data_IF_274371172037
#
_entry.id   IF_274371172037
#
_cell.length_a   1.000
_cell.length_b   1.000
_cell.length_c   1.000
_cell.angle_alpha   90.00
_cell.angle_beta   90.00
_cell.angle_gamma   90.00
#
_symmetry.space_group_name_H-M   'P 1'
#
loop_
_entity.id
_entity.type
_entity.pdbx_description
1 polymer ?
#
# COMPACT_ATOMS: atom_id res chain seq x y z
N UNK A 1 -2.29 -12.78 -13.08
CA UNK A 1 -2.24 -12.22 -11.67
C UNK A 1 -1.03 -11.60 -10.96
N UNK A 2 0.06 -12.63 -10.45
CA UNK A 2 1.36 -12.54 -9.73
C UNK A 2 2.18 -11.84 -10.66
N UNK A 3 2.26 -11.91 -12.35
CA UNK A 3 3.60 -10.98 -12.67
C UNK A 3 3.08 -9.63 -12.73
N UNK A 4 2.17 -8.95 -12.42
CA UNK A 4 1.75 -7.86 -12.76
C UNK A 4 2.19 -7.01 -11.06
N UNK A 5 1.78 -8.16 -10.22
CA UNK A 5 2.57 -7.34 -8.56
C UNK A 5 3.94 -7.66 -8.61
N UNK A 6 4.40 -8.64 -9.53
CA UNK A 6 6.13 -8.49 -9.23
C UNK A 6 6.67 -7.33 -10.43
N UNK A 7 5.78 -6.54 -11.55
CA UNK A 7 5.82 -5.63 -12.90
C UNK A 7 5.87 -4.16 -12.03
N UNK A 8 4.66 -4.06 -10.91
CA UNK A 8 5.14 -2.95 -9.96
C UNK A 8 6.02 -2.85 -9.18
N UNK A 9 6.41 -3.93 -8.67
CA UNK A 9 7.70 -4.27 -7.37
C UNK A 9 8.98 -3.97 -8.19
N UNK A 10 9.31 -4.16 -9.24
CA UNK A 10 10.43 -4.33 -10.31
C UNK A 10 11.11 -2.98 -10.62
N UNK A 11 9.35 -2.22 -11.07
CA UNK A 11 9.42 -0.72 -11.24
C UNK A 11 10.01 0.07 -10.76
N UNK A 12 9.62 -0.24 -9.41
CA UNK A 12 9.35 0.42 -8.03
C UNK A 12 10.64 0.35 -7.49
N UNK A 13 11.34 -0.84 -7.75
CA UNK A 13 12.87 -1.15 -7.07
C UNK A 13 13.73 -0.75 -7.70
N UNK A 14 13.87 -0.70 -9.16
CA UNK A 14 14.73 0.28 -10.07
C UNK A 14 14.79 1.42 -9.81
N UNK A 15 13.81 2.44 -9.92
CA UNK A 15 13.29 3.59 -9.32
C UNK A 15 13.60 4.21 -8.10
N UNK A 16 13.52 3.32 -7.19
CA UNK A 16 14.03 3.18 -5.63
C UNK A 16 15.59 3.47 -5.54
N UNK A 17 16.31 2.53 -6.44
CA UNK A 17 17.76 2.17 -6.26
C UNK A 17 18.66 3.23 -7.08
N UNK A 18 17.57 4.18 -8.34
CA UNK A 18 18.04 4.62 -8.73
C UNK A 18 18.77 6.13 -8.11
N UNK A 19 17.56 6.66 -7.53
CA UNK A 19 16.96 7.66 -6.91
C UNK A 19 18.05 7.97 -5.98
N UNK A 20 17.51 6.48 -4.80
CA UNK A 20 18.08 6.78 -3.71
C UNK A 20 18.80 4.89 -3.21
N UNK A 21 19.94 4.53 -4.22
CA UNK A 21 20.22 3.80 -3.79
C UNK A 21 21.79 3.60 -2.91
N UNK A 22 22.12 4.78 -2.57
CA UNK A 22 23.02 5.41 -2.06
C UNK A 22 23.11 5.58 -0.35
N UNK A 23 21.35 5.95 0.14
CA UNK A 23 21.04 6.49 1.29
C UNK A 23 20.65 4.91 2.11
N UNK A 24 21.00 4.55 3.06
CA UNK A 24 20.95 3.61 4.00
C UNK A 24 19.64 3.73 4.23
N UNK A 25 18.77 2.93 4.29
CA UNK A 25 17.24 2.29 4.16
C UNK A 25 16.55 2.59 3.01
N UNK A 26 16.93 2.85 1.70
CA UNK A 26 15.72 3.25 0.93
C UNK A 26 14.52 1.75 0.61
N UNK A 27 14.91 0.56 1.17
CA UNK A 27 14.48 -0.39 0.57
C UNK A 27 13.28 -0.60 2.12
N UNK A 28 13.57 0.16 2.90
CA UNK A 28 12.19 0.12 4.36
C UNK A 28 11.70 1.41 4.02
N UNK A 29 12.09 2.34 2.93
CA UNK A 29 11.64 3.60 2.56
C UNK A 29 10.12 3.45 1.61
N UNK A 30 10.52 2.38 0.71
CA UNK A 30 10.06 2.04 -0.40
C UNK A 30 8.94 0.74 0.31
N UNK A 31 9.37 0.00 1.12
CA UNK A 31 8.53 -1.18 1.48
C UNK A 31 7.01 -0.76 2.44
N UNK A 32 7.78 0.66 3.32
CA UNK A 32 6.71 1.90 3.50
C UNK A 32 5.96 1.88 2.68
N UNK A 33 5.95 2.73 1.57
CA UNK A 33 5.31 3.19 0.55
C UNK A 33 3.97 2.32 0.04
N UNK A 34 5.01 1.38 -0.54
CA UNK A 34 4.08 0.29 -0.71
C UNK A 34 2.77 -0.33 -0.17
N UNK A 35 3.42 -0.50 0.80
CA UNK A 35 2.17 -1.04 2.19
C UNK A 35 1.54 0.10 2.42
N UNK A 36 1.44 1.07 2.25
CA UNK A 36 0.48 2.63 2.42
C UNK A 36 -0.39 2.58 1.25
N UNK A 37 0.05 2.10 0.38
CA UNK A 37 -0.49 2.21 -0.98
C UNK A 37 -1.59 1.11 -0.83
N UNK A 38 -1.19 -0.26 -0.60
CA UNK A 38 -2.28 -1.40 -0.79
C UNK A 38 -3.28 -1.34 0.47
N UNK A 39 -2.54 -0.72 1.88
CA UNK A 39 -3.57 -0.54 2.45
C UNK A 39 -4.84 0.39 2.35
N UNK A 40 -4.25 1.84 1.35
CA UNK A 40 -4.95 2.50 0.67
C UNK A 40 -6.54 1.46 -0.15
N UNK A 41 -5.92 0.79 -0.90
CA UNK A 41 -6.49 -0.17 -2.02
C UNK A 41 -7.41 -1.20 -1.44
N UNK A 42 -6.74 -1.72 -0.26
CA UNK A 42 -7.78 -2.91 0.49
C UNK A 42 -9.24 -1.82 1.75
N UNK A 43 -8.09 -0.40 1.77
CA UNK A 43 -9.45 0.46 2.49
C UNK A 43 -11.08 0.59 1.46
N UNK A 44 -10.29 0.71 0.72
CA UNK A 44 -11.39 1.20 -0.47
C UNK A 44 -12.55 -0.11 -0.95
N UNK A 45 -11.68 -1.17 -1.23
CA UNK A 45 -12.21 -2.77 -1.05
C UNK A 45 -13.49 -2.61 -0.24
N UNK A 46 -12.92 -2.68 1.15
CA UNK A 46 -13.51 -2.72 2.60
C UNK A 46 -14.76 -1.62 2.68
N UNK A 47 -14.75 -0.46 1.87
CA UNK A 47 -15.68 0.45 1.76
C UNK A 47 -16.94 0.13 1.14
N UNK A 48 -16.14 -0.21 -0.42
CA UNK A 48 -17.15 -0.93 -1.39
C UNK A 48 -18.35 -1.63 -0.92
N UNK A 49 -17.74 -2.81 -0.22
CA UNK A 49 -17.93 -4.25 0.22
C UNK A 49 -19.00 -3.98 1.55
N UNK A 50 -18.67 -2.89 2.37
CA UNK A 50 -19.57 -2.32 2.81
C UNK A 50 -20.97 -1.19 2.97
N UNK A 51 -20.45 -0.83 1.43
CA UNK A 51 -21.72 -0.16 0.79
C UNK A 51 -22.83 -1.34 0.07
N UNK A 52 -21.96 -2.36 -0.33
CA UNK A 52 -23.13 -3.64 -1.13
C UNK A 52 -23.79 -4.11 0.04
N UNK A 53 -23.08 -4.13 1.31
CA UNK A 53 -23.51 -4.96 2.24
C UNK A 53 -24.64 -4.47 3.15
N UNK A 54 -24.78 -3.29 2.81
CA UNK A 54 -25.56 -1.96 3.36
C UNK A 54 -25.29 -2.01 4.99
N UNK A 55 -24.25 -2.11 5.07
CA UNK A 55 -23.34 -1.48 6.62
C UNK A 55 -23.00 -2.97 7.11
N UNK A 56 -22.97 -3.95 7.08
CA UNK A 56 -22.81 -5.57 7.89
C UNK A 56 -21.70 -5.63 8.22
N UNK A 57 -20.70 -5.03 7.07
CA UNK A 57 -19.00 -5.53 7.54
C UNK A 57 -18.57 -4.41 8.34
N UNK A 58 -17.98 -4.58 9.28
CA UNK A 58 -16.73 -4.21 9.86
C UNK A 58 -16.07 -3.40 8.68
N UNK A 59 -15.17 -2.24 9.07
CA UNK A 59 -14.10 -1.82 8.46
C UNK A 59 -13.08 -1.76 8.93
N UNK A 60 -12.81 -1.72 10.49
CA UNK A 60 -11.97 -1.68 11.44
C UNK A 60 -12.01 -2.52 12.18
N UNK A 61 -10.82 -3.30 12.57
CA UNK A 61 -10.71 -4.28 14.18
C UNK A 61 -10.18 -3.14 15.09
N UNK A 62 -11.20 -2.62 16.27
CA UNK A 62 -10.40 -2.06 17.00
C UNK A 62 -9.99 -2.70 18.09
N UNK A 63 -8.72 -1.92 18.49
CA UNK A 63 -7.93 -2.52 19.13
C UNK A 63 -7.67 -0.91 20.39
N UNK A 64 -8.43 -1.48 21.62
CA UNK A 64 -8.31 -0.71 23.22
C UNK A 64 -7.16 -0.92 24.06
N UNK A 65 -6.02 -0.73 23.93
CA UNK A 65 -5.01 -0.83 24.53
C UNK A 65 -4.34 0.62 25.52
N UNK A 66 -4.73 1.69 24.96
CA UNK A 66 -4.62 3.15 25.30
C UNK A 66 -5.96 3.51 26.12
N UNK A 67 -5.65 4.65 26.64
CA UNK A 67 -6.61 5.37 27.92
C UNK A 67 -6.94 7.03 26.58
N UNK A 68 -6.27 6.60 24.80
CA UNK A 68 -6.68 7.80 24.05
C UNK A 68 -7.44 7.14 22.79
N UNK A 69 -8.38 7.56 22.80
CA UNK A 69 -9.29 7.05 21.53
C UNK A 69 -8.66 7.21 20.46
N UNK A 70 -7.78 8.40 20.22
CA UNK A 70 -6.85 8.52 18.84
C UNK A 70 -5.93 7.65 18.52
N UNK A 71 -5.13 7.31 19.20
CA UNK A 71 -3.91 6.25 19.46
C UNK A 71 -4.54 5.24 19.45
N UNK A 72 -5.80 4.35 20.30
CA UNK A 72 -6.23 3.57 19.93
C UNK A 72 -6.33 3.31 18.50
N UNK A 73 -7.34 4.11 17.67
CA UNK A 73 -7.67 4.23 16.26
C UNK A 73 -6.24 4.31 15.25
N UNK A 74 -5.58 4.57 15.42
CA UNK A 74 -4.36 4.72 14.88
C UNK A 74 -3.58 3.25 14.87
N UNK A 75 -3.53 2.76 15.95
CA UNK A 75 -3.25 1.50 16.23
C UNK A 75 -3.92 0.16 15.64
N UNK A 76 -4.89 0.57 15.78
CA UNK A 76 -6.20 -0.35 14.45
C UNK A 76 -6.00 -0.38 13.41
N UNK A 77 -5.84 1.07 12.51
CA UNK A 77 -5.41 1.63 11.68
C UNK A 77 -4.17 0.79 11.02
N UNK A 78 -3.22 0.76 11.57
CA UNK A 78 -1.66 0.33 11.31
C UNK A 78 -1.78 -1.17 11.37
N UNK A 79 -2.16 -1.83 12.26
CA UNK A 79 -2.58 -3.50 11.82
C UNK A 79 -3.36 -4.05 11.21
N UNK A 80 -4.42 -2.72 10.81
CA UNK A 80 -5.75 -3.55 10.32
C UNK A 80 -5.14 -3.33 8.55
N UNK A 81 -4.23 -2.72 7.85
CA UNK A 81 -4.05 -1.91 7.00
C UNK A 81 -2.87 -1.88 6.32
N UNK A 82 -1.61 -1.72 7.34
CA UNK A 82 0.01 -1.60 6.96
C UNK A 82 0.29 -2.78 7.38
N UNK A 83 0.27 -3.33 8.16
CA UNK A 83 1.14 -4.01 9.15
C UNK A 83 1.11 -5.61 8.56
N UNK A 84 -0.38 -6.58 7.68
CA UNK A 84 -0.26 -7.41 6.63
C UNK A 84 0.66 -6.99 5.90
N UNK A 85 0.22 -5.86 5.00
CA UNK A 85 1.04 -5.87 3.91
C UNK A 85 2.47 -5.76 3.93
N UNK A 86 2.77 -4.93 4.59
CA UNK A 86 4.43 -4.69 5.28
C UNK A 86 4.90 -6.36 5.11
N UNK A 87 4.35 -7.13 6.19
CA UNK A 87 5.12 -8.50 5.83
C UNK A 87 4.56 -9.73 5.18
N UNK A 88 3.60 -9.25 4.38
CA UNK A 88 3.35 -10.17 3.07
C UNK A 88 4.68 -9.43 1.52
N UNK A 89 5.11 -7.83 1.78
CA UNK A 89 6.00 -7.45 0.92
C UNK A 89 7.10 -8.13 1.37
N UNK A 90 7.20 -8.13 2.69
CA UNK A 90 8.99 -8.68 3.25
C UNK A 90 8.88 -10.30 2.50
N UNK A 91 8.27 -10.82 3.13
CA UNK A 91 8.27 -11.99 2.43
C UNK A 91 8.42 -12.54 1.21
N UNK A 92 7.73 -11.71 0.21
CA UNK A 92 7.47 -11.74 -0.77
C UNK A 92 8.55 -10.59 -2.33
N UNK A 93 9.05 -9.98 -1.26
CA UNK A 93 9.89 -9.11 -2.19
C UNK A 93 11.00 -8.86 -1.66
N UNK A 94 11.57 -8.92 -0.44
CA UNK A 94 12.95 -8.33 0.27
C UNK A 94 13.05 -9.88 0.74
N UNK A 95 12.61 -10.82 1.54
CA UNK A 95 13.20 -11.98 1.72
C UNK A 95 14.26 -12.38 1.01
N UNK A 96 15.21 -13.03 1.36
CA UNK A 96 16.25 -13.59 1.04
C UNK A 96 16.61 -13.22 -0.77
N UNK A 97 16.62 -11.71 0.06
CA UNK A 97 17.46 -10.97 -1.50
C UNK A 97 16.88 -11.03 -2.36
N UNK A 98 15.37 -11.12 -2.68
CA UNK A 98 14.73 -11.69 -4.05
C UNK A 98 14.47 -10.89 -4.86
N UNK A 99 14.49 -9.52 -4.03
CA UNK A 99 13.99 -8.04 -4.62
C UNK A 99 15.79 -8.14 -6.11
N UNK A 100 16.28 -8.59 -5.89
CA UNK A 100 17.64 -8.38 -7.25
C UNK A 100 17.23 -8.86 -8.23
N UNK A 101 16.65 -10.22 -8.01
CA UNK A 101 16.14 -11.01 -8.95
C UNK A 101 15.12 -10.46 -9.42
N UNK A 102 14.20 -9.98 -8.97
CA UNK A 102 12.85 -9.61 -9.25
C UNK A 102 13.01 -8.53 -10.39
N UNK A 103 13.75 -7.52 -9.62
CA UNK A 103 14.54 -6.45 -10.87
C UNK A 103 15.17 -6.68 -12.13
N UNK A 104 16.00 -7.85 -11.69
CA UNK A 104 16.41 -8.49 -13.37
C UNK A 104 15.13 -9.14 -14.09
N UNK A 105 14.50 -9.76 -13.56
CA UNK A 105 13.37 -10.45 -14.29
C UNK A 105 12.47 -10.15 -14.92
N UNK A 106 11.61 -8.54 -14.68
CA UNK A 106 10.84 -8.08 -15.06
C UNK A 106 11.44 -6.53 -15.93
N UNK A 107 12.53 -6.20 -14.90
CA UNK A 107 13.06 -4.68 -15.68
C UNK A 107 12.14 -3.49 -15.46
N UNK A 108 13.03 -2.45 -15.98
CA UNK A 108 12.48 -1.25 -15.70
C UNK A 108 11.10 -0.57 -16.86
N UNK A 109 10.76 0.01 -16.47
CA UNK A 109 9.07 0.44 -17.25
C UNK A 109 9.43 2.18 -17.11
N UNK A 110 10.30 2.37 -16.61
CA UNK A 110 10.99 3.75 -16.53
C UNK A 110 9.62 4.37 -15.24
N UNK A 111 9.68 3.60 -14.43
CA UNK A 111 9.06 4.05 -13.37
C UNK A 111 7.71 4.53 -13.46
N UNK A 112 7.18 4.18 -14.53
CA UNK A 112 5.46 4.68 -15.66
C UNK A 112 4.61 3.99 -14.61
N UNK A 113 4.82 2.59 -14.66
CA UNK A 113 3.98 1.23 -13.80
C UNK A 113 3.62 1.50 -12.47
N UNK A 114 5.00 1.80 -11.46
CA UNK A 114 4.85 2.58 -10.61
C UNK A 114 4.14 3.75 -9.97
N UNK A 115 4.70 4.54 -10.80
CA UNK A 115 3.55 6.06 -10.57
C UNK A 115 2.29 5.81 -11.01
N UNK A 116 1.84 5.20 -12.21
CA UNK A 116 0.47 5.06 -12.09
C UNK A 116 -0.51 3.94 -11.14
N UNK A 117 -0.08 2.85 -10.42
CA UNK A 117 -0.12 2.75 -9.46
C UNK A 117 -0.41 3.73 -8.25
N UNK A 118 0.33 4.37 -8.42
CA UNK A 118 0.41 5.52 -7.35
C UNK A 118 -0.60 6.07 -7.27
N UNK A 119 -0.70 6.94 -8.32
CA UNK A 119 -2.06 7.61 -8.97
C UNK A 119 -3.37 6.82 -8.57
N UNK A 120 -3.43 5.67 -9.09
CA UNK A 120 -4.96 5.11 -8.91
C UNK A 120 -5.42 4.88 -7.87
N UNK A 121 -4.16 4.38 -6.58
CA UNK A 121 -4.60 3.78 -5.45
C UNK A 121 -4.83 5.37 -4.49
N UNK A 122 -4.32 6.27 -4.93
CA UNK A 122 -4.44 7.72 -4.32
C UNK A 122 -5.55 8.03 -4.57
N UNK A 123 -6.28 8.25 -6.02
CA UNK A 123 -7.26 8.52 -6.29
C UNK A 123 -8.36 8.13 -6.43
N UNK A 124 -8.01 6.50 -5.92
CA UNK A 124 -9.39 5.79 -5.56
C UNK A 124 -10.16 6.08 -4.25
N UNK A 125 -9.56 6.75 -3.07
CA UNK A 125 -9.92 7.96 -1.83
C UNK A 125 -10.26 9.26 -2.17
N UNK A 126 -9.52 9.45 -2.94
CA UNK A 126 -9.45 11.18 -2.80
C UNK A 126 -10.37 11.43 -3.92
N UNK A 127 -10.97 11.13 -5.26
CA UNK A 127 -11.95 11.46 -6.00
C UNK A 127 -13.13 11.37 -5.28
N UNK A 128 -13.67 9.90 -4.47
CA UNK A 128 -14.88 10.06 -3.60
C UNK A 128 -15.22 10.93 -2.70
N UNK A 129 -13.96 11.41 -1.57
CA UNK A 129 -13.61 12.32 -0.57
C UNK A 129 -13.98 14.02 -1.19
N UNK A 130 -13.66 14.09 -2.76
CA UNK A 130 -14.25 15.42 -3.11
C UNK A 130 -15.27 15.44 -3.71
N UNK A 131 -15.72 14.57 -4.31
CA UNK A 131 -16.96 14.21 -5.40
C UNK A 131 -18.03 14.59 -3.46
N UNK A 132 -18.16 14.04 -2.45
CA UNK A 132 -18.93 14.25 -1.14
C UNK A 132 -18.89 15.69 -0.67
N UNK A 133 -17.22 16.02 -0.68
CA UNK A 133 -17.08 18.12 -0.63
C UNK A 133 -18.06 18.81 -1.38
N UNK A 134 -17.95 18.41 -2.99
CA UNK A 134 -18.44 18.97 -3.58
C UNK A 134 -19.87 19.54 -3.71
N UNK A 135 -21.02 18.29 -3.53
CA UNK A 135 -22.13 18.08 -3.79
C UNK A 135 -23.27 17.86 -2.69
N UNK A 136 -22.58 17.88 -1.30
CA UNK A 136 -23.03 17.58 -0.25
C UNK A 136 -22.63 18.95 0.75
#
# INVERSE_FOLDING_TARGET
MISLYYKIWADALIQARSKKGRESGWQLMLITAMSVLQGINFLAVLLLLRLLSKGRYLILFPVHIFNVPGFNTGVSVLITYFLPFVILNYLLIFYNNKYNQIAKTYGDRKGKLYRLYALISLGIIVVPLLFKLIFL
#
